data_IF_361995737508
#
_entry.id   IF_361995737508
#
_cell.length_a   1.000
_cell.length_b   1.000
_cell.length_c   1.000
_cell.angle_alpha   90.00
_cell.angle_beta   90.00
_cell.angle_gamma   90.00
#
_symmetry.space_group_name_H-M   'P 1'
#
loop_
_entity.id
_entity.type
_entity.pdbx_description
1 polymer ?
#
# COMPACT_ATOMS: atom_id res chain seq x y z
N UNK A 1 -3.83 -25.55 36.69
CA UNK A 1 -5.40 -25.30 36.10
C UNK A 1 -5.52 -24.23 36.96
N UNK A 2 -4.35 -22.95 36.64
CA UNK A 2 -4.66 -21.51 37.29
C UNK A 2 -4.09 -20.16 36.05
N UNK A 3 -3.68 -20.63 34.98
CA UNK A 3 -3.74 -19.53 33.78
C UNK A 3 -4.86 -19.47 32.96
N UNK A 4 -5.78 -19.80 32.90
CA UNK A 4 -7.26 -19.78 32.22
C UNK A 4 -7.86 -18.47 32.90
N UNK A 5 -7.86 -18.20 34.26
CA UNK A 5 -9.05 -17.15 34.71
C UNK A 5 -8.27 -15.52 34.71
N UNK A 6 -7.30 -15.71 34.32
CA UNK A 6 -7.04 -13.88 33.89
C UNK A 6 -7.31 -13.43 32.82
N UNK A 7 -7.66 -13.92 32.12
CA UNK A 7 -7.79 -13.47 30.59
C UNK A 7 -9.97 -13.13 30.44
N UNK A 8 -10.40 -13.39 31.09
CA UNK A 8 -11.80 -12.82 31.46
C UNK A 8 -12.55 -11.79 31.70
N UNK A 9 -11.36 -11.52 32.87
CA UNK A 9 -11.78 -10.19 33.52
C UNK A 9 -11.19 -8.66 33.12
N UNK A 10 -10.35 -9.04 32.00
CA UNK A 10 -10.16 -7.85 31.42
C UNK A 10 -11.23 -7.20 30.29
N UNK A 11 -12.34 -7.83 29.48
CA UNK A 11 -13.03 -8.28 28.16
C UNK A 11 -14.00 -7.61 29.06
N UNK A 12 -14.82 -7.32 30.58
CA UNK A 12 -15.95 -6.70 31.12
C UNK A 12 -15.94 -5.16 31.38
N UNK A 13 -15.21 -4.68 31.35
CA UNK A 13 -14.90 -3.62 31.75
C UNK A 13 -14.90 -2.21 30.97
N UNK A 14 -14.89 -2.63 29.66
CA UNK A 14 -14.90 -1.25 28.64
C UNK A 14 -16.47 -1.11 28.05
N UNK A 15 -17.84 -2.26 28.36
CA UNK A 15 -18.85 -1.95 28.06
C UNK A 15 -19.92 -1.21 28.71
N UNK A 16 -19.65 -0.44 29.64
CA UNK A 16 -20.32 0.20 31.02
C UNK A 16 -20.39 1.72 31.10
N UNK A 17 -19.70 2.30 30.10
CA UNK A 17 -19.56 3.98 30.16
C UNK A 17 -20.37 4.69 29.23
N UNK A 18 -21.18 4.45 28.67
CA UNK A 18 -21.96 4.95 27.33
C UNK A 18 -23.73 4.74 27.32
N UNK A 19 -24.10 4.88 28.59
CA UNK A 19 -25.50 5.31 28.81
C UNK A 19 -25.80 5.95 30.05
N UNK A 20 -25.32 7.28 30.41
CA UNK A 20 -26.09 7.88 31.10
C UNK A 20 -25.85 9.51 30.57
N UNK A 21 -27.06 10.66 30.11
CA UNK A 21 -27.09 11.70 30.14
C UNK A 21 -27.51 12.65 29.20
N UNK A 22 -29.07 12.72 28.91
CA UNK A 22 -29.50 13.89 29.21
C UNK A 22 -31.03 13.63 29.14
N UNK A 23 -31.95 14.07 30.09
CA UNK A 23 -33.26 14.58 30.30
C UNK A 23 -32.49 16.04 31.02
N UNK A 24 -33.35 16.74 30.14
CA UNK A 24 -33.15 18.12 30.40
C UNK A 24 -34.46 18.89 30.10
N UNK A 25 -35.90 18.86 30.57
CA UNK A 25 -36.81 19.62 30.49
C UNK A 25 -36.41 21.30 30.40
N UNK A 26 -36.62 21.76 29.82
CA UNK A 26 -37.04 23.85 29.31
C UNK A 26 -38.06 23.94 28.15
N UNK A 27 -39.27 24.57 29.32
CA UNK A 27 -40.79 25.32 28.97
C UNK A 27 -39.74 26.24 28.08
N UNK A 28 -41.40 26.01 27.14
CA UNK A 28 -42.02 27.18 26.36
C UNK A 28 -42.40 28.29 26.46
N UNK A 29 -42.06 29.01 25.95
CA UNK A 29 -42.66 30.66 25.88
C UNK A 29 -42.82 31.45 24.36
N UNK A 30 -44.09 31.25 23.89
CA UNK A 30 -44.18 31.33 22.95
C UNK A 30 -44.32 33.19 22.62
N UNK A 31 -43.83 33.62 21.09
CA UNK A 31 -44.31 34.88 21.00
C UNK A 31 -44.13 35.22 19.49
N UNK A 32 -45.48 35.20 18.92
CA UNK A 32 -46.38 35.89 17.92
C UNK A 32 -45.94 37.26 17.12
N UNK A 33 -45.11 37.14 16.14
CA UNK A 33 -45.23 38.88 15.53
C UNK A 33 -45.33 38.06 13.84
N UNK A 34 -45.55 38.23 13.26
CA UNK A 34 -46.17 39.12 11.89
C UNK A 34 -45.58 38.61 10.50
N UNK A 35 -46.31 38.53 9.74
CA UNK A 35 -45.94 38.10 8.11
C UNK A 35 -44.98 39.60 7.58
N UNK A 36 -44.15 38.70 6.44
CA UNK A 36 -43.79 39.33 5.52
C UNK A 36 -43.41 38.70 4.36
N UNK A 37 -44.47 38.58 3.20
CA UNK A 37 -44.18 38.50 2.37
C UNK A 37 -43.31 38.91 1.20
N UNK A 38 -42.33 37.67 0.73
CA UNK A 38 -41.38 38.29 0.16
C UNK A 38 -41.66 37.23 -1.18
N UNK A 39 -41.42 37.59 -2.48
CA UNK A 39 -41.42 36.61 -3.82
C UNK A 39 -40.70 35.82 -4.00
N UNK A 40 -41.15 34.58 -4.24
CA UNK A 40 -40.03 33.57 -4.76
C UNK A 40 -39.99 34.36 -6.33
N UNK A 41 -38.93 35.17 -6.89
CA UNK A 41 -38.12 35.46 -7.87
C UNK A 41 -37.20 33.53 -8.13
N UNK A 42 -38.06 33.49 -9.19
CA UNK A 42 -37.12 31.95 -10.58
C UNK A 42 -35.94 32.74 -10.65
N UNK A 43 -34.75 32.27 -10.48
CA UNK A 43 -33.60 32.45 -11.12
C UNK A 43 -33.34 30.70 -12.20
N UNK A 44 -33.92 31.52 -13.12
CA UNK A 44 -33.45 29.94 -14.45
C UNK A 44 -32.03 30.35 -14.38
N UNK A 45 -30.90 29.38 -14.74
CA UNK A 45 -30.00 29.09 -15.18
C UNK A 45 -29.67 29.50 -16.53
N UNK A 46 -28.71 30.50 -16.52
CA UNK A 46 -28.46 31.38 -17.29
C UNK A 46 -26.82 30.23 -18.00
N UNK A 47 -27.92 29.83 -19.41
CA UNK A 47 -26.60 28.87 -20.38
C UNK A 47 -25.62 30.00 -20.59
N UNK A 48 -24.23 29.89 -19.97
CA UNK A 48 -22.83 30.44 -21.00
C UNK A 48 -22.77 29.95 -22.02
N UNK A 49 -23.44 30.67 -23.17
CA UNK A 49 -22.66 30.42 -24.57
C UNK A 49 -20.78 30.40 -24.41
N UNK A 50 -20.24 29.58 -23.75
CA UNK A 50 -18.76 29.77 -23.90
C UNK A 50 -18.57 29.01 -25.52
N UNK A 51 -18.61 29.98 -26.93
CA UNK A 51 -18.04 29.44 -28.14
C UNK A 51 -16.38 28.76 -27.96
N UNK A 52 -16.01 27.14 -27.72
CA UNK A 52 -14.98 26.89 -27.66
C UNK A 52 -14.79 27.06 -29.36
N UNK A 53 -13.46 27.12 -29.71
CA UNK A 53 -13.36 26.89 -30.80
C UNK A 53 -12.55 25.75 -30.75
N UNK A 54 -13.15 24.51 -31.17
CA UNK A 54 -12.35 23.29 -31.34
C UNK A 54 -11.49 23.43 -32.47
N UNK A 55 -10.12 23.76 -31.72
CA UNK A 55 -9.14 22.97 -32.36
C UNK A 55 -9.19 21.69 -32.89
N UNK A 56 -9.69 21.35 -34.04
CA UNK A 56 -9.72 19.43 -34.13
C UNK A 56 -8.79 18.85 -33.57
N UNK A 57 -8.67 18.35 -32.41
CA UNK A 57 -8.84 17.11 -31.88
C UNK A 57 -9.04 16.03 -32.63
N UNK A 58 -8.16 15.39 -33.70
CA UNK A 58 -8.82 14.02 -34.12
C UNK A 58 -9.67 13.06 -32.64
N UNK A 59 -10.72 12.95 -33.17
CA UNK A 59 -10.94 11.75 -32.04
C UNK A 59 -10.15 10.32 -32.29
N UNK A 60 -9.31 10.51 -31.69
CA UNK A 60 -8.21 8.87 -30.90
C UNK A 60 -9.74 8.26 -31.28
N UNK A 61 -9.58 6.65 -32.00
CA UNK A 61 -10.46 6.28 -32.03
C UNK A 61 -9.84 5.17 -30.66
N UNK A 62 -9.63 5.27 -29.66
CA UNK A 62 -9.07 4.15 -29.00
C UNK A 62 -9.51 2.66 -29.29
N UNK A 63 -7.91 2.49 -29.87
CA UNK A 63 -8.00 0.56 -30.31
C UNK A 63 -8.32 -0.12 -28.62
N UNK A 64 -8.86 -1.53 -28.49
CA UNK A 64 -8.91 -2.05 -27.98
C UNK A 64 -7.21 -2.78 -27.44
N UNK A 65 -6.65 -2.13 -26.03
CA UNK A 65 -5.51 -2.33 -26.09
C UNK A 65 -5.20 -3.92 -25.73
N UNK A 66 -4.08 -3.89 -26.15
CA UNK A 66 -3.15 -5.53 -26.31
C UNK A 66 -2.42 -5.41 -25.39
N UNK A 67 -1.57 -4.65 -24.80
CA UNK A 67 -0.81 -4.46 -23.77
C UNK A 67 -1.30 -4.11 -22.53
N UNK A 68 -1.66 -4.69 -21.28
CA UNK A 68 -2.38 -3.72 -20.31
C UNK A 68 -1.72 -3.89 -18.55
N UNK A 69 -1.00 -2.84 -18.36
CA UNK A 69 -0.34 -2.86 -16.79
C UNK A 69 -1.09 -2.26 -15.96
N UNK A 70 -1.51 -3.36 -14.47
CA UNK A 70 -1.86 -2.48 -13.81
C UNK A 70 -1.07 -2.89 -12.22
N UNK A 71 -0.92 -1.49 -12.00
CA UNK A 71 0.15 -1.39 -10.89
C UNK A 71 -1.11 -1.20 -9.75
N UNK A 72 -1.14 -1.98 -8.47
CA UNK A 72 -1.58 -1.22 -7.31
C UNK A 72 -0.53 -1.37 -6.11
N UNK A 73 -0.71 -0.28 -5.70
CA UNK A 73 0.00 0.34 -4.31
C UNK A 73 -1.30 -0.20 -3.12
N UNK A 74 -0.22 -1.48 -2.64
CA UNK A 74 -1.37 -1.90 -1.17
C UNK A 74 -1.25 -0.92 0.00
N UNK A 75 -2.24 -0.46 0.28
CA UNK A 75 -2.29 0.58 1.52
C UNK A 75 -2.34 1.88 0.86
N UNK A 76 -1.90 2.46 -0.65
CA UNK A 76 -1.42 3.30 -1.15
C UNK A 76 -2.64 4.18 -1.42
N UNK A 77 -2.70 5.60 -0.74
CA UNK A 77 -3.72 6.92 -0.96
C UNK A 77 -2.75 7.77 -1.23
N UNK A 78 -4.04 9.15 -1.51
CA UNK A 78 -3.22 10.22 -1.86
C UNK A 78 -1.92 10.68 -0.68
N UNK A 79 -1.89 10.70 0.70
CA UNK A 79 -0.95 10.87 1.36
C UNK A 79 0.01 10.09 1.38
N UNK A 80 0.38 9.32 0.67
CA UNK A 80 1.41 8.12 0.53
C UNK A 80 2.34 8.64 -0.62
N UNK A 81 1.10 8.97 -1.78
CA UNK A 81 2.10 9.14 -2.93
C UNK A 81 2.12 11.04 -2.82
N UNK A 82 1.54 11.36 -1.98
CA UNK A 82 2.28 13.32 -2.05
C UNK A 82 3.32 13.45 -1.04
N UNK A 83 3.06 12.10 -0.38
CA UNK A 83 4.39 12.49 1.26
C UNK A 83 5.76 12.08 0.16
N UNK A 84 5.76 11.19 -0.39
CA UNK A 84 7.04 10.62 -1.40
C UNK A 84 7.21 11.58 -2.22
N UNK A 85 6.20 12.13 -3.19
CA UNK A 85 6.52 13.26 -4.04
C UNK A 85 7.06 14.47 -3.14
N UNK A 86 6.59 15.26 -2.41
CA UNK A 86 7.39 16.29 -1.58
C UNK A 86 8.59 16.04 -0.96
N UNK A 87 8.89 14.68 -0.41
CA UNK A 87 10.28 14.22 0.45
C UNK A 87 11.17 13.94 -1.27
N UNK A 88 10.63 13.54 -2.33
CA UNK A 88 11.75 13.75 -3.31
C UNK A 88 12.25 15.08 -3.57
N UNK A 89 11.10 16.14 -4.25
CA UNK A 89 11.23 17.87 -3.87
C UNK A 89 12.24 17.96 -2.79
N UNK A 90 12.38 17.96 -1.62
CA UNK A 90 13.10 18.09 -0.47
C UNK A 90 14.40 17.59 -0.92
N UNK A 91 14.63 15.92 -0.96
CA UNK A 91 15.87 15.55 -1.36
C UNK A 91 16.92 16.06 -2.29
N UNK A 92 15.88 16.18 -3.48
CA UNK A 92 16.79 16.67 -4.83
C UNK A 92 17.31 18.28 -5.04
N UNK A 93 17.14 18.86 -3.52
CA UNK A 93 17.40 20.16 -3.38
C UNK A 93 16.00 20.99 -4.12
N UNK A 94 15.05 20.96 -4.51
CA UNK A 94 14.15 21.76 -5.23
C UNK A 94 13.49 22.71 -3.91
N UNK A 95 14.04 24.01 -4.48
CA UNK A 95 13.61 25.07 -3.66
C UNK A 95 13.64 26.29 -4.54
N UNK A 96 12.27 26.94 -5.00
CA UNK A 96 12.05 28.39 -5.50
C UNK A 96 13.08 29.24 -4.65
N UNK A 97 13.97 29.04 -3.90
CA UNK A 97 14.53 30.42 -3.11
C UNK A 97 14.44 30.62 -2.08
N UNK A 98 14.71 31.35 -1.56
CA UNK A 98 14.19 32.21 0.07
C UNK A 98 12.87 33.31 0.04
N UNK A 99 12.40 33.46 1.03
CA UNK A 99 11.51 34.62 1.10
C UNK A 99 11.24 34.86 2.66
N UNK A 100 11.48 36.56 2.49
CA UNK A 100 11.56 36.72 3.87
C UNK A 100 9.88 36.90 4.82
N UNK A 101 9.31 36.35 5.51
CA UNK A 101 8.29 36.40 6.21
C UNK A 101 8.57 36.86 7.75
N UNK A 102 8.08 38.08 8.14
CA UNK A 102 7.94 38.69 9.31
C UNK A 102 9.34 38.94 10.04
N UNK A 103 10.40 39.19 9.15
CA UNK A 103 11.68 39.32 9.27
C UNK A 103 12.69 37.82 9.35
N UNK A 104 12.16 36.83 9.39
CA UNK A 104 12.10 35.67 8.86
C UNK A 104 12.95 35.24 7.68
N UNK A 105 13.50 34.72 7.49
CA UNK A 105 14.17 34.09 6.21
C UNK A 105 13.40 32.67 6.36
N UNK A 106 12.52 32.24 5.00
CA UNK A 106 11.98 31.08 4.50
C UNK A 106 12.20 30.28 3.86
N UNK A 107 12.64 29.01 3.24
CA UNK A 107 12.43 28.34 1.79
C UNK A 107 11.54 28.49 1.20
N UNK A 108 11.45 28.99 0.02
CA UNK A 108 10.22 28.15 -0.67
C UNK A 108 10.23 27.39 -1.06
N UNK A 109 8.83 26.70 -1.21
CA UNK A 109 9.00 25.07 -1.87
C UNK A 109 8.99 25.54 -3.00
N UNK A 110 9.25 24.37 -3.86
CA UNK A 110 8.81 23.80 -5.14
C UNK A 110 8.97 22.43 -5.62
N UNK A 111 7.41 22.25 -5.72
CA UNK A 111 7.44 20.72 -5.99
C UNK A 111 6.72 20.12 -7.19
N UNK A 112 7.49 19.72 -7.86
CA UNK A 112 7.32 19.22 -8.96
C UNK A 112 6.63 17.85 -9.06
N UNK A 113 6.04 17.49 -10.06
CA UNK A 113 5.75 15.83 -10.21
C UNK A 113 6.71 14.91 -10.59
N UNK A 114 7.59 14.66 -9.27
CA UNK A 114 9.02 13.84 -9.25
C UNK A 114 8.27 12.23 -9.33
N UNK A 115 7.00 11.68 -9.12
CA UNK A 115 6.81 10.50 -9.26
C UNK A 115 6.58 10.54 -10.83
N UNK A 116 6.78 9.43 -11.84
CA UNK A 116 6.22 9.19 -12.98
C UNK A 116 4.50 9.08 -13.12
N UNK A 117 4.29 8.11 -12.47
CA UNK A 117 2.26 7.89 -11.98
C UNK A 117 1.76 9.16 -12.11
N UNK A 118 2.67 10.35 -11.07
CA UNK A 118 2.04 11.49 -11.42
C UNK A 118 2.23 12.56 -12.34
N UNK A 119 2.74 12.23 -14.02
CA UNK A 119 2.40 12.76 -15.13
C UNK A 119 1.38 12.22 -16.04
N UNK A 120 0.59 11.06 -15.92
CA UNK A 120 -0.23 11.03 -16.14
C UNK A 120 -0.99 11.61 -16.46
N UNK A 121 -1.80 11.48 -17.59
CA UNK A 121 -3.10 12.88 -18.50
C UNK A 121 -4.44 12.71 -18.16
N UNK A 122 -4.23 11.12 -17.35
CA UNK A 122 -5.95 10.84 -16.51
C UNK A 122 -5.77 10.91 -15.36
N UNK A 123 -6.59 11.31 -14.67
CA UNK A 123 -6.66 10.65 -13.07
C UNK A 123 -8.00 11.04 -12.94
N UNK A 124 -8.53 10.10 -11.80
CA UNK A 124 -9.61 9.32 -11.65
C UNK A 124 -9.80 9.35 -9.74
N UNK A 125 -10.79 8.47 -9.41
CA UNK A 125 -10.79 8.33 -8.38
C UNK A 125 -11.54 7.03 -7.99
N UNK A 126 -11.66 6.62 -6.81
CA UNK A 126 -12.58 5.10 -6.75
C UNK A 126 -12.75 5.45 -5.13
N UNK A 127 -14.50 4.46 -4.51
CA UNK A 127 -14.49 4.22 -3.12
C UNK A 127 -13.76 3.31 -2.88
N UNK A 128 -13.02 2.71 -2.08
CA UNK A 128 -12.04 1.54 -1.69
C UNK A 128 -13.27 0.73 -0.14
N UNK A 129 -14.29 0.63 -0.05
CA UNK A 129 -15.23 -0.01 1.12
C UNK A 129 -15.82 -1.21 0.64
N UNK A 130 -15.39 -2.22 1.28
CA UNK A 130 -16.15 -3.67 1.15
C UNK A 130 -17.39 -3.51 1.45
N UNK A 131 -17.97 -5.07 1.21
CA UNK A 131 -19.34 -5.35 1.73
C UNK A 131 -20.09 -5.33 3.26
N UNK A 132 -18.56 -4.89 3.98
CA UNK A 132 -19.08 -4.88 5.63
C UNK A 132 -18.10 -4.01 6.52
N UNK A 133 -17.38 -2.98 5.61
CA UNK A 133 -16.49 -2.46 6.29
C UNK A 133 -16.33 -1.15 4.98
N UNK A 134 -16.12 0.30 6.10
CA UNK A 134 -15.63 1.50 5.08
C UNK A 134 -14.56 1.68 5.34
N UNK A 135 -13.30 0.81 6.00
CA UNK A 135 -12.34 0.22 6.48
C UNK A 135 -11.63 -1.25 6.15
N UNK A 136 -11.67 -1.18 4.54
CA UNK A 136 -11.84 -2.62 4.19
C UNK A 136 -10.06 -3.08 3.97
N UNK A 137 -10.28 -4.27 4.06
CA UNK A 137 -8.92 -5.39 3.68
C UNK A 137 -8.30 -5.67 2.44
N UNK A 138 -7.26 -5.77 2.15
CA UNK A 138 -6.80 -5.96 0.62
C UNK A 138 -7.42 -7.33 -0.14
N UNK A 139 -7.94 -8.44 0.47
CA UNK A 139 -8.42 -9.37 0.18
C UNK A 139 -9.63 -8.63 -0.85
N UNK A 140 -10.79 -7.79 0.15
CA UNK A 140 -12.25 -7.64 -0.65
C UNK A 140 -11.87 -6.75 -1.63
N UNK A 141 -10.84 -6.04 -1.31
CA UNK A 141 -10.37 -4.89 -2.06
C UNK A 141 -9.97 -5.27 -3.56
N UNK A 142 -8.73 -5.57 -3.47
CA UNK A 142 -8.66 -6.34 -4.92
C UNK A 142 -9.70 -7.31 -5.46
N UNK A 143 -10.19 -8.06 -4.84
CA UNK A 143 -11.61 -8.65 -5.49
C UNK A 143 -12.02 -8.00 -6.02
N UNK A 144 -12.65 -6.33 -5.65
CA UNK A 144 -13.72 -5.47 -6.23
C UNK A 144 -13.06 -4.89 -7.66
N UNK A 145 -11.19 -4.87 -7.53
CA UNK A 145 -10.56 -4.39 -8.55
C UNK A 145 -10.89 -5.64 -9.95
N UNK A 146 -10.67 -6.62 -9.50
CA UNK A 146 -9.96 -7.45 -9.91
C UNK A 146 -11.74 -8.18 -10.83
N UNK A 147 -12.93 -8.31 -10.17
CA UNK A 147 -14.04 -8.87 -10.63
C UNK A 147 -15.19 -7.90 -10.85
N UNK A 148 -15.20 -6.05 -10.16
CA UNK A 148 -16.08 -5.57 -10.17
C UNK A 148 -17.15 -5.87 -9.12
N UNK A 149 -17.13 -6.95 -8.78
CA UNK A 149 -18.24 -7.51 -7.36
C UNK A 149 -17.56 -6.88 -5.64
N UNK A 150 -18.18 -6.50 -4.91
CA UNK A 150 -17.99 -6.05 -3.57
C UNK A 150 -17.78 -7.86 -2.63
N UNK A 151 -16.92 -8.02 -1.91
CA UNK A 151 -16.94 -9.14 -0.52
C UNK A 151 -17.15 -8.89 0.76
N UNK A 152 -16.68 -9.83 1.22
CA UNK A 152 -15.94 -9.54 2.68
C UNK A 152 -14.99 -9.32 2.90
N UNK A 153 -14.71 -8.37 4.24
CA UNK A 153 -12.73 -8.47 4.42
C UNK A 153 -12.81 -9.68 4.72
N UNK A 154 -11.36 -10.16 3.95
CA UNK A 154 -11.33 -11.55 3.79
C UNK A 154 -11.03 -12.62 3.34
N UNK A 155 -11.98 -12.14 2.62
CA UNK A 155 -12.47 -13.26 1.21
C UNK A 155 -11.87 -12.88 -0.13
N UNK A 156 -11.67 -13.89 -1.29
CA UNK A 156 -11.29 -13.29 -1.93
C UNK A 156 -12.28 -14.19 -3.24
N UNK A 157 -12.24 -13.40 -4.05
CA UNK A 157 -13.13 -13.36 -4.98
C UNK A 157 -15.01 -14.72 -5.16
N UNK A 158 -15.13 -14.26 -3.77
CA UNK A 158 -16.46 -15.00 -3.37
C UNK A 158 -17.52 -14.31 -3.29
N UNK A 159 -19.26 -14.77 -3.62
CA UNK A 159 -19.94 -13.82 -3.15
C UNK A 159 -20.13 -13.96 -1.53
N UNK A 160 -21.10 -12.94 -0.87
CA UNK A 160 -21.06 -13.08 0.70
C UNK A 160 -21.47 -14.48 1.21
N UNK A 161 -22.32 -14.93 0.48
CA UNK A 161 -22.81 -16.10 1.19
C UNK A 161 -22.18 -17.64 0.96
N UNK A 162 -20.83 -17.23 0.06
CA UNK A 162 -20.11 -18.21 -0.51
C UNK A 162 -20.58 -19.46 -1.51
N UNK A 163 -21.85 -18.91 -1.97
CA UNK A 163 -22.62 -20.01 -3.26
C UNK A 163 -21.96 -19.97 -4.50
N UNK A 164 -21.00 -18.65 -4.73
CA UNK A 164 -20.60 -18.39 -6.13
C UNK A 164 -18.93 -17.75 -6.06
N UNK A 165 -18.32 -18.13 -6.83
CA UNK A 165 -17.48 -17.30 -7.47
C UNK A 165 -17.20 -16.17 -8.30
N UNK A 166 -16.22 -15.56 -8.25
CA UNK A 166 -16.29 -14.39 -9.30
C UNK A 166 -15.31 -14.50 -10.01
N UNK A 167 -15.32 -14.52 -11.58
CA UNK A 167 -14.55 -14.86 -12.66
C UNK A 167 -13.85 -13.63 -12.68
N UNK A 168 -12.86 -13.14 -12.70
CA UNK A 168 -11.65 -12.27 -12.75
C UNK A 168 -11.38 -11.45 -14.02
N UNK A 169 -10.55 -10.32 -14.32
CA UNK A 169 -10.32 -10.10 -15.47
C UNK A 169 -9.16 -10.38 -16.00
N UNK A 170 -8.12 -11.28 -14.94
CA UNK A 170 -7.28 -11.70 -16.06
C UNK A 170 -7.81 -13.32 -16.54
N UNK A 171 -8.92 -13.78 -15.47
CA UNK A 171 -8.89 -15.00 -16.28
C UNK A 171 -9.60 -15.44 -17.57
N UNK A 172 -10.55 -14.00 -17.53
CA UNK A 172 -11.30 -13.81 -18.94
C UNK A 172 -10.40 -12.94 -20.16
N UNK A 173 -9.21 -12.44 -19.81
CA UNK A 173 -8.18 -11.97 -20.60
C UNK A 173 -7.88 -13.45 -21.11
N UNK A 174 -7.97 -14.11 -20.30
CA UNK A 174 -6.71 -15.45 -20.99
C UNK A 174 -8.07 -16.32 -21.68
N UNK A 175 -8.82 -16.86 -21.00
CA UNK A 175 -9.80 -17.73 -21.60
C UNK A 175 -10.41 -16.83 -23.03
N UNK A 176 -10.62 -15.36 -23.08
CA UNK A 176 -11.48 -14.82 -24.72
C UNK A 176 -10.60 -14.22 -25.10
N UNK A 177 -9.38 -13.91 -24.62
CA UNK A 177 -8.20 -13.22 -25.87
C UNK A 177 -7.09 -13.86 -25.78
N UNK A 178 -6.69 -15.14 -25.38
CA UNK A 178 -5.98 -15.90 -25.60
C UNK A 178 -4.68 -14.52 -24.77
N UNK A 179 -4.47 -14.10 -24.17
CA UNK A 179 -3.58 -13.02 -23.52
C UNK A 179 -2.54 -13.85 -22.73
N UNK A 180 -1.30 -13.43 -22.78
CA UNK A 180 -0.84 -13.66 -21.58
C UNK A 180 -0.89 -12.94 -20.02
N UNK A 181 -0.71 -13.88 -19.02
CA UNK A 181 -1.02 -12.92 -17.88
C UNK A 181 0.19 -13.16 -16.83
N UNK A 182 0.62 -11.74 -16.47
CA UNK A 182 1.54 -12.10 -14.99
C UNK A 182 1.06 -11.36 -13.91
N UNK A 183 1.58 -11.96 -13.06
CA UNK A 183 1.18 -11.23 -11.56
C UNK A 183 2.28 -11.35 -10.92
N UNK A 184 2.72 -9.97 -10.19
CA UNK A 184 3.68 -9.74 -9.31
C UNK A 184 3.73 -9.22 -8.33
N UNK A 185 4.42 -9.44 -7.36
CA UNK A 185 4.10 -8.79 -5.76
C UNK A 185 5.77 -8.94 -4.97
N UNK A 186 5.77 -7.35 -4.33
CA UNK A 186 6.49 -7.02 -3.47
C UNK A 186 6.44 -8.11 -1.97
N UNK A 187 5.25 -8.37 -1.54
CA UNK A 187 4.64 -9.86 -0.71
C UNK A 187 4.72 -11.23 -1.10
N UNK A 188 4.03 -12.15 -0.58
CA UNK A 188 3.81 -13.72 -1.26
C UNK A 188 3.02 -13.18 -1.79
N UNK A 189 3.23 -14.08 -3.17
CA UNK A 189 2.07 -14.27 -4.45
C UNK A 189 0.95 -15.17 -4.08
N UNK A 190 0.34 -15.91 -3.02
CA UNK A 190 -0.24 -15.91 -2.60
C UNK A 190 -0.93 -15.21 -1.26
N UNK A 191 -0.53 -14.00 -1.18
CA UNK A 191 -0.87 -13.03 -0.26
C UNK A 191 -1.82 -12.66 -0.84
N UNK A 192 -2.92 -12.01 -0.33
CA UNK A 192 -4.52 -11.54 -0.33
C UNK A 192 -4.91 -10.86 -2.42
N UNK A 193 -3.67 -9.93 -2.33
CA UNK A 193 -3.75 -9.14 -3.02
C UNK A 193 -3.46 -9.97 -4.46
N UNK A 194 -2.49 -10.49 -4.95
CA UNK A 194 -2.24 -11.24 -6.34
C UNK A 194 -2.92 -12.36 -6.47
N UNK A 195 -4.01 -13.29 -5.21
CA UNK A 195 -4.69 -13.98 -4.90
C UNK A 195 -5.64 -13.42 -5.67
N UNK A 196 -6.50 -12.16 -5.51
CA UNK A 196 -7.48 -12.16 -6.04
C UNK A 196 -7.78 -11.62 -7.75
N UNK A 197 -6.58 -12.49 -8.46
CA UNK A 197 -6.69 -11.92 -9.58
C UNK A 197 -6.26 -13.55 -10.22
N UNK A 198 -6.56 -14.42 -9.68
CA UNK A 198 -6.47 -16.07 -9.81
C UNK A 198 -6.98 -17.27 -8.81
N UNK A 199 -7.42 -16.78 -7.48
CA UNK A 199 -7.73 -17.67 -6.60
C UNK A 199 -9.57 -17.26 -6.01
N UNK A 200 -10.26 -18.07 -5.37
CA UNK A 200 -11.21 -18.21 -5.02
C UNK A 200 -11.89 -18.84 -3.76
N UNK A 201 -10.95 -18.17 -2.84
CA UNK A 201 -11.14 -18.33 -1.52
C UNK A 201 -11.93 -17.79 -0.43
N UNK A 202 -12.96 -18.78 0.37
CA UNK A 202 -13.51 -17.59 1.68
C UNK A 202 -12.50 -17.27 2.58
N UNK A 203 -11.16 -17.51 2.57
CA UNK A 203 -10.42 -16.60 3.42
C UNK A 203 -8.71 -16.51 2.67
N UNK A 204 -8.59 -15.17 2.92
CA UNK A 204 -7.25 -15.10 2.40
C UNK A 204 -6.53 -16.02 3.06
N UNK A 205 -6.39 -16.69 4.01
CA UNK A 205 -5.58 -17.11 4.82
C UNK A 205 -5.57 -18.79 4.68
N UNK A 206 -6.24 -18.88 3.61
CA UNK A 206 -5.78 -20.68 2.96
C UNK A 206 -4.77 -20.57 2.27
N UNK A 207 -3.58 -19.91 2.34
CA UNK A 207 -2.73 -19.80 1.57
C UNK A 207 -2.30 -21.09 1.06
N UNK A 208 -2.24 -22.25 1.34
CA UNK A 208 -1.80 -23.65 0.57
C UNK A 208 -3.07 -23.55 -0.35
N UNK A 209 -4.12 -23.37 -0.04
CA UNK A 209 -5.28 -23.66 -1.26
C UNK A 209 -5.20 -22.32 -2.43
N UNK A 210 -4.91 -21.39 -1.99
CA UNK A 210 -4.32 -20.12 -2.70
C UNK A 210 -3.29 -20.87 -4.13
N UNK A 211 -2.04 -21.26 -2.96
CA UNK A 211 -1.15 -21.81 -4.02
C UNK A 211 -1.35 -22.91 -5.41
N UNK A 212 -2.44 -23.48 -4.45
CA UNK A 212 -2.82 -24.69 -5.39
C UNK A 212 -3.98 -23.52 -6.68
N UNK A 213 -4.71 -23.00 -6.41
CA UNK A 213 -5.20 -21.94 -7.43
C UNK A 213 -4.59 -21.34 -8.12
N UNK A 214 -3.09 -20.96 -8.16
CA UNK A 214 -2.43 -20.29 -8.56
C UNK A 214 -1.79 -21.42 -9.71
N UNK A 215 -1.21 -22.34 -8.95
CA UNK A 215 -0.73 -23.35 -10.16
C UNK A 215 -2.00 -23.85 -11.64
N UNK A 216 -3.21 -24.02 -11.01
CA UNK A 216 -4.23 -24.26 -11.96
C UNK A 216 -4.82 -23.33 -12.67
N UNK A 217 -4.17 -22.19 -12.01
CA UNK A 217 -5.03 -21.00 -13.29
C UNK A 217 -3.77 -21.12 -14.43
N UNK A 218 -2.66 -21.53 -14.62
CA UNK A 218 -1.66 -22.13 -15.99
C UNK A 218 -1.51 -20.21 -16.44
N UNK A 219 -1.44 -19.36 -15.68
CA UNK A 219 -1.07 -18.01 -16.13
C UNK A 219 0.39 -18.02 -16.71
N UNK A 220 1.26 -16.88 -16.93
CA UNK A 220 2.53 -17.58 -17.72
C UNK A 220 3.15 -16.88 -16.90
N UNK A 221 2.94 -15.88 -15.99
CA UNK A 221 4.65 -14.85 -14.91
C UNK A 221 4.29 -14.62 -13.56
N UNK A 222 4.63 -15.49 -12.36
CA UNK A 222 4.68 -15.10 -11.04
C UNK A 222 6.00 -14.75 -10.98
N UNK A 223 6.24 -13.26 -10.17
CA UNK A 223 7.41 -13.02 -9.82
C UNK A 223 7.27 -11.79 -8.66
N UNK A 224 8.33 -12.03 -7.73
CA UNK A 224 8.64 -11.24 -6.78
C UNK A 224 8.70 -12.62 -5.16
N UNK A 225 7.64 -12.47 -4.33
CA UNK A 225 7.90 -12.67 -3.38
C UNK A 225 7.64 -13.90 -3.79
N UNK A 226 7.79 -15.23 -2.27
CA UNK A 226 7.88 -16.26 -2.04
C UNK A 226 6.77 -16.61 -1.69
N UNK A 227 6.04 -18.23 -1.18
CA UNK A 227 4.79 -18.79 -0.77
C UNK A 227 4.83 -19.01 0.02
N UNK A 228 3.75 -18.58 0.91
CA UNK A 228 3.48 -18.49 2.53
C UNK A 228 2.43 -20.00 2.41
N UNK A 229 3.64 -20.57 3.46
CA UNK A 229 2.87 -22.33 3.70
C UNK A 229 3.01 -23.15 2.66
N UNK A 230 4.17 -23.77 1.67
CA UNK A 230 4.35 -24.01 0.96
C UNK A 230 4.07 -25.65 0.85
N UNK A 231 3.73 -26.40 1.80
CA UNK A 231 4.04 -27.31 2.43
C UNK A 231 3.09 -27.46 3.35
N UNK A 232 1.70 -26.76 3.61
CA UNK A 232 0.59 -26.29 4.29
C UNK A 232 1.28 -26.20 5.67
N UNK A 233 -0.23 -25.57 6.37
CA UNK A 233 0.78 -25.08 7.76
C UNK A 233 1.26 -25.96 9.14
N UNK A 234 0.44 -27.36 8.77
CA UNK A 234 1.19 -28.55 9.33
C UNK A 234 2.29 -29.19 9.18
N UNK A 235 2.61 -28.06 8.02
CA UNK A 235 4.29 -29.22 6.66
C UNK A 235 4.11 -30.74 6.76
N UNK A 236 2.65 -30.81 6.24
CA UNK A 236 2.32 -32.34 5.96
C UNK A 236 1.54 -32.30 4.59
N UNK A 237 1.92 -31.52 3.52
CA UNK A 237 1.53 -31.59 2.21
C UNK A 237 2.59 -31.49 1.63
N UNK A 238 2.23 -31.88 -0.06
CA UNK A 238 2.94 -31.71 -1.11
C UNK A 238 3.59 -30.53 -1.17
N UNK A 239 4.93 -30.09 -1.42
CA UNK A 239 5.09 -28.77 -1.78
C UNK A 239 5.13 -28.08 -3.00
N UNK A 240 4.38 -26.69 -3.06
CA UNK A 240 4.07 -26.07 -4.09
C UNK A 240 4.63 -25.94 -5.20
N UNK A 241 5.70 -25.61 -4.91
CA UNK A 241 7.00 -25.61 -5.90
C UNK A 241 7.04 -26.82 -6.86
N UNK A 242 7.08 -27.70 -5.90
CA UNK A 242 7.41 -29.21 -7.11
C UNK A 242 6.07 -29.86 -7.68
N UNK A 243 4.89 -29.27 -6.88
CA UNK A 243 3.66 -28.87 -7.82
C UNK A 243 3.43 -28.59 -9.14
N UNK A 244 4.36 -27.14 -9.00
CA UNK A 244 3.99 -26.10 -10.33
C UNK A 244 5.08 -26.94 -11.14
N UNK A 245 6.70 -27.49 -10.50
CA UNK A 245 7.26 -27.80 -11.71
C UNK A 245 6.60 -29.09 -11.98
N UNK A 246 5.99 -30.04 -12.12
CA UNK A 246 4.83 -30.53 -12.25
C UNK A 246 4.07 -30.71 -13.02
N UNK A 247 3.22 -29.15 -12.92
CA UNK A 247 2.32 -28.50 -13.75
C UNK A 247 2.90 -27.60 -14.76
N UNK A 248 4.55 -27.99 -15.36
CA UNK A 248 5.12 -27.30 -16.29
C UNK A 248 5.36 -25.92 -16.29
N UNK A 249 5.25 -25.62 -15.16
CA UNK A 249 6.24 -24.26 -14.54
C UNK A 249 7.68 -24.44 -14.36
N UNK A 250 8.13 -23.47 -15.01
CA UNK A 250 9.68 -23.18 -14.77
C UNK A 250 10.00 -22.47 -13.70
N UNK A 251 10.39 -22.94 -12.49
CA UNK A 251 10.88 -22.36 -11.19
C UNK A 251 11.64 -21.66 -11.11
N UNK A 252 12.24 -20.73 -10.59
CA UNK A 252 13.42 -20.13 -10.73
C UNK A 252 14.01 -18.94 -9.36
N UNK A 253 14.92 -19.77 -8.59
CA UNK A 253 15.10 -18.76 -7.26
C UNK A 253 16.74 -18.04 -6.76
N UNK A 254 16.57 -17.63 -7.99
CA UNK A 254 18.24 -17.13 -8.06
C UNK A 254 18.09 -16.21 -9.28
N UNK A 255 18.94 -14.79 -9.01
CA UNK A 255 18.76 -13.82 -9.88
C UNK A 255 19.44 -14.24 -11.20
N UNK A 256 20.29 -14.94 -11.20
CA UNK A 256 21.31 -15.61 -12.49
C UNK A 256 20.17 -16.60 -13.41
N UNK A 257 19.39 -17.33 -12.66
CA UNK A 257 18.28 -17.99 -13.55
C UNK A 257 17.47 -17.13 -13.70
N UNK A 258 16.62 -16.08 -13.21
CA UNK A 258 15.54 -15.02 -13.84
C UNK A 258 15.99 -13.59 -14.69
N UNK A 259 17.56 -13.85 -14.62
CA UNK A 259 18.06 -13.18 -15.78
C UNK A 259 18.26 -13.72 -16.89
N UNK A 260 18.54 -14.83 -16.80
CA UNK A 260 18.04 -16.11 -18.20
C UNK A 260 16.75 -16.33 -19.28
N UNK A 261 15.93 -15.63 -18.17
CA UNK A 261 14.38 -16.37 -18.65
C UNK A 261 14.15 -15.80 -20.51
N UNK A 262 13.48 -16.01 -20.71
CA UNK A 262 13.03 -15.57 -21.96
C UNK A 262 11.31 -16.11 -22.50
N UNK A 263 11.02 -15.73 -23.35
CA UNK A 263 9.35 -15.86 -23.66
C UNK A 263 9.12 -17.21 -24.48
N UNK A 264 10.16 -18.23 -24.74
CA UNK A 264 10.12 -19.19 -24.83
C UNK A 264 9.87 -20.25 -23.73
N UNK A 265 10.70 -20.26 -22.59
CA UNK A 265 10.34 -21.17 -21.57
C UNK A 265 9.13 -21.08 -20.94
N UNK A 266 7.88 -20.62 -21.55
CA UNK A 266 6.34 -20.85 -20.98
C UNK A 266 6.43 -20.10 -19.69
N UNK A 267 5.35 -21.21 -19.45
CA UNK A 267 4.96 -20.72 -17.81
C UNK A 267 5.99 -20.61 -16.55
N UNK A 268 6.18 -19.22 -16.16
CA UNK A 268 7.58 -18.74 -15.02
C UNK A 268 6.77 -18.75 -13.39
N UNK A 269 7.31 -19.42 -12.67
CA UNK A 269 7.57 -18.73 -11.27
C UNK A 269 8.83 -17.96 -11.00
N UNK A 270 8.38 -16.93 -10.81
CA UNK A 270 10.51 -16.43 -10.42
C UNK A 270 10.53 -15.77 -8.96
N UNK A 271 10.88 -16.40 -8.18
CA UNK A 271 11.11 -15.70 -6.78
C UNK A 271 12.30 -15.33 -6.22
N UNK A 272 11.95 -14.10 -5.56
CA UNK A 272 13.41 -13.23 -5.29
C UNK A 272 14.49 -14.23 -4.54
N UNK A 273 15.91 -13.77 -4.92
CA UNK A 273 16.62 -14.82 -3.96
C UNK A 273 16.59 -14.38 -3.21
N UNK A 274 16.33 -13.35 -2.22
CA UNK A 274 16.66 -12.42 -0.87
C UNK A 274 15.44 -12.32 -0.26
N UNK A 275 14.74 -12.72 -0.10
CA UNK A 275 13.61 -13.05 0.67
C UNK A 275 13.69 -12.97 2.24
N UNK A 276 13.06 -11.60 2.60
CA UNK A 276 12.69 -11.30 3.82
C UNK A 276 11.96 -11.54 4.71
N UNK A 277 11.24 -10.36 5.79
CA UNK A 277 10.32 -11.31 6.47
C UNK A 277 9.16 -11.66 5.86
N UNK A 278 8.50 -12.93 6.93
CA UNK A 278 7.36 -13.56 6.02
C UNK A 278 7.65 -14.07 4.38
N UNK A 279 8.53 -14.31 4.01
CA UNK A 279 8.60 -15.01 2.50
C UNK A 279 8.73 -13.55 1.49
N UNK A 280 8.37 -12.48 1.86
CA UNK A 280 8.03 -11.50 0.92
C UNK A 280 9.22 -10.51 0.56
N UNK A 281 9.78 -10.13 -0.23
CA UNK A 281 10.78 -9.21 -1.08
C UNK A 281 11.57 -8.48 0.08
N UNK A 282 12.68 -8.16 0.16
CA UNK A 282 13.07 -6.93 1.21
C UNK A 282 12.35 -5.46 0.91
N UNK A 283 12.32 -4.69 1.98
CA UNK A 283 12.24 -3.36 1.98
C UNK A 283 13.04 -2.68 0.75
N UNK A 284 12.77 -1.90 -0.01
CA UNK A 284 13.14 -1.01 -0.59
C UNK A 284 14.59 -0.59 -0.14
N UNK A 285 14.46 0.18 0.86
CA UNK A 285 15.14 0.57 2.09
C UNK A 285 16.41 -0.19 2.13
N UNK A 286 15.71 -1.52 2.57
CA UNK A 286 16.53 -2.50 3.18
C UNK A 286 17.30 -3.48 1.72
N UNK A 287 17.08 -3.19 0.96
CA UNK A 287 17.86 -3.84 -0.42
C UNK A 287 18.86 -3.60 -0.68
N UNK A 288 19.90 -4.63 -1.22
CA UNK A 288 21.16 -4.08 -1.46
C UNK A 288 21.12 -3.56 -3.00
N UNK A 289 21.90 -3.04 -3.62
CA UNK A 289 22.30 -2.18 -4.95
C UNK A 289 22.16 -3.29 -5.96
N UNK A 290 22.89 -4.17 -5.56
CA UNK A 290 22.95 -5.57 -6.66
C UNK A 290 21.82 -6.43 -6.75
N UNK A 291 21.06 -6.59 -5.32
CA UNK A 291 19.69 -7.36 -5.39
C UNK A 291 18.47 -6.83 -6.72
N UNK A 292 18.12 -7.41 -7.09
CA UNK A 292 17.12 -7.11 -7.97
C UNK A 292 15.52 -6.76 -7.24
N UNK A 293 15.00 -5.06 -7.54
CA UNK A 293 13.80 -4.55 -7.27
C UNK A 293 12.79 -5.04 -8.12
N UNK A 294 11.72 -4.80 -7.32
CA UNK A 294 9.96 -4.89 -8.23
C UNK A 294 10.50 -4.45 -9.75
N UNK A 295 11.14 -3.40 -10.19
CA UNK A 295 11.25 -2.66 -11.61
C UNK A 295 11.98 -3.80 -12.64
N UNK A 296 12.71 -4.81 -11.83
CA UNK A 296 13.96 -6.07 -12.52
C UNK A 296 12.90 -6.87 -13.12
N UNK A 297 11.41 -7.30 -11.75
CA UNK A 297 11.14 -8.13 -12.54
C UNK A 297 9.60 -8.29 -13.32
N UNK A 298 9.37 -6.43 -13.50
CA UNK A 298 8.22 -5.89 -14.16
C UNK A 298 9.45 -5.78 -15.75
N UNK A 299 10.55 -5.66 -15.98
CA UNK A 299 11.58 -5.56 -17.38
C UNK A 299 11.39 -6.79 -17.88
N UNK A 300 11.70 -7.74 -16.69
CA UNK A 300 11.77 -9.71 -17.12
C UNK A 300 10.62 -10.12 -17.82
N UNK A 301 9.74 -9.35 -16.94
CA UNK A 301 8.39 -9.94 -17.05
C UNK A 301 7.69 -9.73 -18.77
N UNK A 302 8.02 -8.03 -19.12
CA UNK A 302 8.22 -7.75 -20.57
C UNK A 302 8.27 -8.56 -21.42
N UNK A 303 9.75 -9.35 -21.16
CA UNK A 303 10.31 -9.98 -22.06
C UNK A 303 9.71 -11.42 -22.08
N UNK A 304 9.56 -12.25 -20.82
CA UNK A 304 8.50 -13.62 -20.74
C UNK A 304 7.39 -13.24 -21.68
N UNK A 305 6.67 -12.66 -21.32
CA UNK A 305 5.42 -12.37 -21.69
C UNK A 305 5.08 -11.52 -23.22
N UNK A 306 6.17 -11.52 -24.00
CA UNK A 306 5.92 -10.80 -25.05
C UNK A 306 5.11 -11.93 -26.56
N UNK A 307 4.17 -11.69 -26.74
CA UNK A 307 3.80 -12.65 -27.53
C UNK A 307 3.11 -11.37 -28.87
N UNK A 308 2.05 -12.51 -29.99
CA UNK A 308 1.06 -11.72 -30.85
C UNK A 308 -0.15 -11.62 -29.96
N UNK A 309 -0.73 -12.15 -29.10
CA UNK A 309 -2.08 -11.61 -28.67
C UNK A 309 -1.60 -10.68 -27.34
N UNK A 310 -0.62 -10.38 -27.16
CA UNK A 310 -0.21 -9.16 -26.18
C UNK A 310 -0.87 -9.96 -24.43
N UNK A 311 -0.38 -8.89 -23.66
CA UNK A 311 -0.62 -9.65 -22.09
C UNK A 311 -1.31 -8.16 -21.35
N UNK A 312 -1.69 -8.94 -19.85
CA UNK A 312 -1.86 -8.33 -18.71
C UNK A 312 -1.00 -8.61 -17.92
N UNK A 313 -0.28 -7.85 -17.08
CA UNK A 313 0.04 -7.81 -16.21
C UNK A 313 -0.20 -6.83 -14.89
N UNK A 314 -0.53 -7.32 -14.00
CA UNK A 314 -1.27 -6.79 -12.86
C UNK A 314 0.51 -6.61 -11.56
N UNK A 315 0.91 -5.60 -10.95
CA UNK A 315 1.84 -5.90 -10.70
C UNK A 315 1.41 -4.57 -8.98
N UNK A 316 2.28 -5.63 -7.95
CA UNK A 316 1.67 -4.97 -6.52
C UNK A 316 2.96 -4.11 -5.84
N UNK A 317 2.76 -2.72 -5.28
CA UNK A 317 3.64 -2.77 -4.00
C UNK A 317 3.14 -3.34 -2.46
N UNK A 318 2.90 -4.53 -2.64
CA UNK A 318 2.56 -4.66 -1.39
C UNK A 318 3.27 -4.24 0.16
N UNK A 319 4.43 -4.04 -0.22
CA UNK A 319 5.68 -3.73 1.60
C UNK A 319 5.06 -2.18 1.53
N UNK A 320 3.96 -1.26 0.97
CA UNK A 320 3.69 0.19 1.24
C UNK A 320 2.51 0.09 2.10
N UNK A 321 1.94 -1.10 2.50
CA UNK A 321 0.53 -1.84 3.50
C UNK A 321 1.10 -1.61 4.38
N UNK A 322 2.34 -2.48 4.77
CA UNK A 322 3.15 -3.48 5.20
C UNK A 322 3.93 -1.98 6.46
N UNK A 323 5.03 -1.46 5.43
CA UNK A 323 5.46 -0.28 6.09
C UNK A 323 4.24 0.78 6.79
N UNK A 324 3.09 1.01 6.04
CA UNK A 324 2.51 1.98 7.08
C UNK A 324 1.37 1.66 7.91
N UNK A 325 1.07 -0.13 8.35
CA UNK A 325 0.82 -0.78 9.73
C UNK A 325 1.67 -0.57 10.59
N UNK A 326 2.95 -0.37 10.38
CA UNK A 326 4.24 -0.15 11.23
C UNK A 326 4.53 1.28 11.53
N UNK A 327 3.89 1.77 10.53
CA UNK A 327 3.97 3.68 10.66
C UNK A 327 5.40 3.98 10.46
N UNK A 328 6.08 3.06 9.55
CA UNK A 328 7.34 3.54 8.98
C UNK A 328 7.31 4.69 7.91
N UNK A 329 7.57 5.34 7.60
CA UNK A 329 7.58 6.46 6.53
C UNK A 329 8.47 6.43 5.92
N UNK A 330 9.78 6.13 6.43
CA UNK A 330 11.05 6.41 5.35
C UNK A 330 10.30 5.08 4.43
N UNK A 331 10.35 3.83 5.31
CA UNK A 331 10.25 2.51 4.17
C UNK A 331 8.64 2.67 3.52
N UNK A 332 7.69 3.02 3.88
CA UNK A 332 6.18 3.78 2.77
C UNK A 332 7.39 4.93 1.77
N UNK A 333 7.89 5.49 1.95
CA UNK A 333 8.38 6.21 1.02
C UNK A 333 9.37 5.77 0.23
N UNK A 334 10.22 4.70 0.28
CA UNK A 334 10.92 3.60 -0.57
C UNK A 334 10.27 3.21 -1.27
N UNK A 335 9.47 2.05 -0.50
CA UNK A 335 8.71 1.22 -1.48
C UNK A 335 7.74 1.93 -2.51
N UNK A 336 7.38 3.32 -2.24
CA UNK A 336 6.37 4.05 -2.77
C UNK A 336 7.03 4.19 -4.43
N UNK A 337 8.47 4.49 -3.92
CA UNK A 337 9.46 4.96 -4.90
C UNK A 337 10.10 3.54 -6.04
N UNK A 338 10.33 2.77 -4.66
CA UNK A 338 9.94 1.34 -5.56
C UNK A 338 8.99 0.49 -7.09
N UNK A 339 7.71 0.87 -6.59
CA UNK A 339 6.29 1.08 -7.41
C UNK A 339 6.38 2.26 -8.68
N UNK A 340 7.00 3.39 -8.34
CA UNK A 340 7.00 4.24 -9.47
C UNK A 340 8.26 3.73 -10.52
N UNK A 341 9.56 3.30 -9.86
CA UNK A 341 10.15 3.08 -10.79
C UNK A 341 9.42 1.65 -11.36
N UNK A 342 8.83 0.52 -11.12
CA UNK A 342 8.38 -0.28 -11.76
C UNK A 342 7.52 0.38 -12.70
N UNK A 343 6.59 0.97 -12.64
CA UNK A 343 5.77 2.01 -13.66
C UNK A 343 6.67 2.70 -14.49
N UNK A 344 7.82 2.91 -14.48
CA UNK A 344 8.79 3.73 -15.46
C UNK A 344 9.45 2.73 -16.40
N UNK A 345 9.24 0.86 -16.06
CA UNK A 345 9.02 0.30 -16.71
C UNK A 345 8.17 0.00 -17.81
N UNK A 346 7.04 0.18 -17.24
CA UNK A 346 5.43 0.15 -18.41
C UNK A 346 5.84 1.46 -18.92
N UNK A 347 5.91 2.41 -18.78
CA UNK A 347 5.85 3.87 -19.62
C UNK A 347 7.26 3.79 -20.62
N UNK A 348 8.23 3.22 -20.07
CA UNK A 348 9.34 2.86 -21.26
C UNK A 348 8.60 1.79 -22.26
N UNK A 349 7.97 0.99 -21.98
CA UNK A 349 7.14 0.29 -22.51
C UNK A 349 6.36 0.61 -23.60
N UNK A 350 5.56 1.71 -23.43
CA UNK A 350 4.55 2.08 -23.78
C UNK A 350 4.97 3.36 -24.84
N UNK A 351 6.24 3.79 -24.61
CA UNK A 351 6.87 4.55 -25.42
C UNK A 351 7.25 3.78 -27.32
N UNK A 352 7.50 2.67 -27.13
CA UNK A 352 7.34 2.11 -28.61
C UNK A 352 5.98 1.31 -28.84
N UNK A 353 4.70 1.41 -27.92
CA UNK A 353 3.87 0.90 -28.26
C UNK A 353 2.63 1.42 -27.95
N UNK A 354 2.63 2.86 -28.19
CA UNK A 354 1.70 3.82 -28.07
C UNK A 354 0.10 3.76 -28.07
N UNK A 355 0.11 3.23 -29.20
CA UNK A 355 -1.39 3.45 -29.83
C UNK A 355 -2.19 1.63 -29.07
N UNK A 356 -1.13 0.98 -28.42
CA UNK A 356 -1.75 -0.63 -27.97
C UNK A 356 -1.55 -0.89 -26.80
N UNK A 357 -1.05 0.21 -25.72
CA UNK A 357 -1.02 0.02 -24.49
C UNK A 357 -1.55 0.77 -23.27
N UNK A 358 -2.08 0.15 -22.42
CA UNK A 358 -2.93 0.86 -21.27
C UNK A 358 -2.60 0.27 -20.23
N UNK A 359 -1.79 1.43 -19.31
CA UNK A 359 -1.42 2.12 -18.05
C UNK A 359 -2.55 2.29 -17.16
N UNK A 360 -2.79 1.60 -16.04
CA UNK A 360 -3.26 2.04 -14.96
C UNK A 360 -2.50 1.81 -13.56
N UNK A 361 -2.81 3.08 -12.57
CA UNK A 361 -2.10 3.06 -11.26
C UNK A 361 -3.08 3.50 -10.50
N UNK A 362 -3.06 2.43 -8.97
CA UNK A 362 -4.01 2.38 -7.95
C UNK A 362 -3.74 2.23 -7.02
N UNK A 363 -4.38 3.21 -5.49
CA UNK A 363 -4.60 2.00 -4.88
C UNK A 363 -5.16 1.52 -4.41
N UNK A 364 -5.48 0.29 -3.58
CA UNK A 364 -6.49 -0.44 -3.21
C UNK A 364 -7.36 0.13 -1.67
N UNK A 365 -6.55 0.28 -0.88
CA UNK A 365 -7.26 1.35 0.15
C UNK A 365 -6.76 2.26 1.20
N UNK A 366 -6.56 2.87 2.38
CA UNK A 366 -6.00 3.31 2.57
C UNK A 366 -5.00 2.95 4.02
N UNK A 367 -4.24 3.00 4.29
CA UNK A 367 -3.28 2.08 5.58
C UNK A 367 -2.68 3.11 6.85
N UNK A 368 -2.60 3.13 7.80
CA UNK A 368 -2.10 3.48 9.01
C UNK A 368 -2.58 4.77 9.31
N UNK A 369 -3.17 5.70 8.51
CA UNK A 369 -3.69 6.68 8.56
C UNK A 369 -2.72 8.00 8.78
N UNK A 370 -1.87 7.92 7.58
CA UNK A 370 -0.89 8.77 7.47
C UNK A 370 -1.14 10.37 7.15
N UNK A 371 -0.60 11.35 7.64
CA UNK A 371 -0.73 12.54 7.21
C UNK A 371 0.47 13.43 7.00
N UNK A 372 0.60 14.27 6.60
CA UNK A 372 1.68 14.93 5.80
C UNK A 372 1.60 15.97 7.12
N UNK A 373 0.65 16.73 7.74
CA UNK A 373 1.26 17.47 8.73
C UNK A 373 0.18 17.47 9.70
N UNK A 374 0.44 17.77 11.19
CA UNK A 374 -0.28 17.78 12.61
C UNK A 374 0.03 18.97 13.34
N UNK A 375 -1.23 19.60 14.07
CA UNK A 375 -1.14 20.72 14.87
C UNK A 375 -0.04 21.28 15.37
N UNK A 376 1.05 20.23 16.18
CA UNK A 376 2.26 20.32 16.97
C UNK A 376 3.66 21.15 15.91
N UNK A 377 3.04 21.15 14.69
CA UNK A 377 4.34 21.38 13.46
C UNK A 377 4.02 22.72 12.93
N UNK A 378 3.12 23.76 13.80
CA UNK A 378 2.50 25.32 13.22
C UNK A 378 2.78 24.99 11.46
N UNK A 379 2.34 24.20 10.69
CA UNK A 379 2.22 23.60 9.63
C UNK A 379 3.81 23.85 8.72
N UNK A 380 5.09 23.82 9.37
CA UNK A 380 5.88 22.85 9.04
C UNK A 380 6.20 21.62 8.84
N UNK A 381 6.57 21.36 7.79
CA UNK A 381 7.60 19.56 7.70
C UNK A 381 8.72 19.17 7.62
N UNK A 382 9.35 18.45 7.87
CA UNK A 382 10.67 18.06 8.40
C UNK A 382 10.90 16.84 7.57
N UNK A 383 10.64 16.55 6.58
CA UNK A 383 10.80 15.58 5.03
C UNK A 383 12.14 15.22 5.30
N UNK A 384 13.02 15.82 5.09
CA UNK A 384 14.63 15.68 5.09
C UNK A 384 15.01 14.94 6.40
N UNK A 385 14.39 14.71 7.61
CA UNK A 385 14.64 13.65 8.27
C UNK A 385 14.58 11.84 8.06
N UNK A 386 13.53 11.97 6.89
CA UNK A 386 13.72 10.56 6.72
C UNK A 386 14.67 9.71 6.11
N UNK A 387 15.59 11.25 5.85
CA UNK A 387 17.23 10.76 5.51
C UNK A 387 18.11 9.92 6.52
N UNK A 388 17.78 10.14 7.66
CA UNK A 388 18.31 9.45 8.68
C UNK A 388 17.86 8.12 8.93
N UNK A 389 17.15 7.48 8.67
CA UNK A 389 16.46 5.90 8.78
C UNK A 389 17.45 5.21 7.64
N UNK A 390 17.72 4.36 8.64
CA UNK A 390 18.53 3.34 7.57
C UNK A 390 18.37 1.85 7.41
N UNK A 391 17.43 1.93 7.67
CA UNK A 391 16.80 0.16 8.34
C UNK A 391 15.29 0.44 8.00
N UNK A 392 14.23 -0.91 7.95
CA UNK A 392 13.09 -0.61 7.96
C UNK A 392 12.51 -1.13 9.22
N UNK A 393 11.66 -1.28 9.74
CA UNK A 393 11.05 -1.67 10.90
C UNK A 393 11.19 -3.13 11.40
N UNK A 394 10.88 -3.83 10.10
CA UNK A 394 10.99 -5.22 10.17
C UNK A 394 12.67 -5.64 10.34
N UNK A 395 13.49 -5.46 9.42
CA UNK A 395 14.91 -5.92 9.60
C UNK A 395 14.89 -5.16 10.57
N UNK A 396 15.18 -4.29 11.46
CA UNK A 396 15.06 -3.86 12.48
C UNK A 396 14.69 -4.68 13.86
N UNK A 397 13.18 -5.43 13.89
CA UNK A 397 12.74 -5.89 15.05
C UNK A 397 13.94 -7.56 14.47
N UNK A 398 14.29 -7.77 13.18
CA UNK A 398 14.96 -9.03 13.20
C UNK A 398 16.23 -8.69 13.56
N UNK A 399 17.10 -8.06 13.31
CA UNK A 399 18.70 -8.29 13.10
C UNK A 399 18.89 -7.62 14.94
N UNK A 400 18.25 -6.57 15.16
CA UNK A 400 18.21 -6.24 16.28
C UNK A 400 17.53 -6.57 17.58
N UNK A 401 15.64 -6.03 17.92
CA UNK A 401 14.97 -6.55 18.75
C UNK A 401 15.06 -7.40 19.70
N UNK A 402 15.15 -8.53 18.68
CA UNK A 402 15.42 -10.26 19.13
C UNK A 402 16.52 -10.39 20.04
N UNK A 403 17.94 -9.57 19.91
CA UNK A 403 19.18 -9.93 20.63
C UNK A 403 19.15 -8.97 21.28
N UNK A 404 18.11 -7.81 21.71
CA UNK A 404 18.07 -7.31 22.68
C UNK A 404 17.09 -7.76 24.14
N UNK A 405 16.01 -8.58 23.44
CA UNK A 405 15.34 -9.34 24.64
C UNK A 405 16.03 -10.25 24.79
N UNK A 406 16.49 -10.97 24.18
CA UNK A 406 17.49 -12.06 24.58
C UNK A 406 18.66 -12.16 25.48
N UNK A 407 19.63 -10.79 25.35
CA UNK A 407 20.93 -10.58 25.99
C UNK A 407 20.25 -9.60 27.01
N UNK A 408 19.07 -9.27 27.66
CA UNK A 408 18.54 -8.31 28.31
C UNK A 408 19.31 -6.73 28.31
N UNK A 409 19.70 -6.16 26.34
CA UNK A 409 20.71 -5.57 26.60
C UNK A 409 19.88 -3.96 27.08
N UNK A 410 21.35 -3.32 27.83
CA UNK A 410 20.88 -2.21 29.05
C UNK A 410 19.88 -0.58 27.71
N UNK A 411 19.17 0.10 28.46
CA UNK A 411 18.62 1.22 27.47
C UNK A 411 20.09 1.82 26.62
N UNK A 412 20.50 2.37 27.06
CA UNK A 412 21.76 3.28 26.72
C UNK A 412 22.52 2.46 25.67
N UNK A 413 22.57 1.25 25.18
CA UNK A 413 23.44 0.39 24.33
C UNK A 413 21.94 0.58 23.09
N UNK A 414 20.93 0.18 22.97
CA UNK A 414 19.79 0.23 22.46
C UNK A 414 19.68 1.84 21.95
N UNK A 415 19.63 2.47 22.87
CA UNK A 415 19.22 4.25 22.31
C UNK A 415 20.67 4.58 21.08
N UNK A 416 21.63 3.89 21.50
CA UNK A 416 22.91 4.78 20.60
C UNK A 416 22.44 3.69 19.11
N UNK A 417 21.98 2.38 19.12
CA UNK A 417 21.63 1.58 17.51
C UNK A 417 20.90 2.52 16.91
N UNK A 418 19.74 3.05 17.92
CA UNK A 418 18.37 3.99 17.40
C UNK A 418 18.81 4.74 17.21
N UNK A 419 19.66 5.93 17.58
CA UNK A 419 20.21 7.23 17.36
C UNK A 419 21.13 7.02 15.95
N UNK A 420 21.38 5.81 15.69
CA UNK A 420 22.51 5.58 14.59
C UNK A 420 21.58 4.73 13.22
N UNK A 421 20.78 4.21 13.72
CA UNK A 421 20.11 3.65 12.88
C UNK A 421 18.94 4.52 12.03
N UNK A 422 18.33 5.42 12.83
CA UNK A 422 16.98 6.02 12.63
C UNK A 422 17.15 7.92 12.77
N UNK A 423 18.41 8.38 13.55
CA UNK A 423 18.54 9.42 13.52
C UNK A 423 18.08 9.67 14.67
N UNK A 424 17.00 9.15 15.44
CA UNK A 424 16.37 9.38 16.80
C UNK A 424 17.27 9.89 17.92
N UNK A 425 17.15 10.65 19.05
CA UNK A 425 17.78 11.51 20.35
C UNK A 425 16.83 10.92 21.29
N UNK A 426 17.54 10.90 22.41
CA UNK A 426 16.74 10.72 23.76
C UNK A 426 16.52 12.51 24.35
N UNK A 427 15.38 12.95 24.11
CA UNK A 427 15.13 14.02 24.71
C UNK A 427 16.55 14.47 25.93
N UNK A 428 16.73 15.88 25.51
CA UNK A 428 18.03 16.45 25.99
C UNK A 428 17.23 16.47 27.89
N UNK A 429 17.91 15.56 29.10
CA UNK A 429 17.45 15.52 30.11
C UNK A 429 16.50 14.71 31.06
N UNK A 430 16.83 13.47 30.53
CA UNK A 430 16.55 12.32 30.83
C UNK A 430 17.58 11.84 31.19
N UNK A 431 18.81 11.99 32.27
CA UNK A 431 19.28 11.42 33.31
C UNK A 431 18.35 10.37 33.97
N UNK A 432 18.77 9.30 34.07
CA UNK A 432 18.05 8.09 34.88
C UNK A 432 17.93 8.83 36.44
N UNK A 433 17.35 9.18 36.87
CA UNK A 433 16.56 8.98 38.34
C UNK A 433 15.13 8.51 38.11
N UNK A 434 14.95 7.54 38.70
CA UNK A 434 14.47 6.10 39.15
C UNK A 434 13.04 6.84 39.57
N UNK A 435 11.63 7.09 38.64
CA UNK A 435 10.66 7.01 39.18
C UNK A 435 10.11 6.22 39.81
N UNK A 436 10.33 6.04 41.44
CA UNK A 436 9.23 5.88 42.10
C UNK A 436 7.97 6.43 41.92
N UNK A 437 6.85 6.10 41.77
CA UNK A 437 5.45 5.92 41.20
C UNK A 437 5.05 6.60 42.60
N UNK A 438 4.35 7.88 42.67
CA UNK A 438 3.78 8.41 43.64
C UNK A 438 2.44 8.17 43.01
N UNK A 439 1.75 7.15 43.37
CA UNK A 439 0.26 7.61 43.61
C UNK A 439 -0.24 9.10 44.16
N UNK A 440 -0.98 9.86 43.17
CA UNK A 440 -1.50 10.82 43.85
C UNK A 440 -2.54 11.56 42.58
N UNK A 441 -4.12 11.01 42.98
CA UNK A 441 -5.23 12.26 42.10
C UNK A 441 -4.88 13.25 41.47
N UNK A 442 -5.86 13.15 41.04
CA UNK A 442 -6.45 14.53 40.54
C UNK A 442 -5.69 16.22 40.32
N UNK A 443 -5.29 16.49 38.98
CA UNK A 443 -5.89 17.36 38.21
C UNK A 443 -5.21 16.94 36.83
N UNK A 444 -6.29 18.06 36.18
CA UNK A 444 -5.85 18.16 34.74
C UNK A 444 -4.63 19.42 34.13
N UNK A 445 -3.49 18.59 33.93
CA UNK A 445 -3.05 20.13 33.28
C UNK A 445 -3.41 19.82 31.93
N UNK A 446 -3.34 20.94 30.88
CA UNK A 446 -3.02 21.72 29.70
C UNK A 446 -1.97 20.62 29.10
N UNK A 447 -2.02 19.88 27.92
CA UNK A 447 -0.86 19.32 27.68
C UNK A 447 0.33 20.09 26.77
N UNK A 448 1.23 20.31 27.39
CA UNK A 448 2.20 20.45 26.26
C UNK A 448 3.30 19.70 26.20
N UNK A 449 2.89 18.97 24.92
CA UNK A 449 3.91 17.79 24.22
C UNK A 449 4.60 18.12 23.38
N UNK A 450 5.48 19.04 24.08
CA UNK A 450 7.02 19.43 22.83
C UNK A 450 7.92 18.16 22.61
N UNK A 451 7.35 17.29 22.06
CA UNK A 451 8.46 16.21 21.66
C UNK A 451 8.89 17.04 19.95
N UNK A 452 9.98 17.70 20.17
CA UNK A 452 10.97 18.15 19.24
C UNK A 452 11.95 17.04 18.64
N UNK A 453 11.34 16.28 17.46
CA UNK A 453 12.45 15.87 16.23
C UNK A 453 13.51 17.21 15.71
N UNK A 454 14.75 17.03 16.23
CA UNK A 454 16.00 17.86 16.38
C UNK A 454 16.50 17.33 14.65
#
# INVERSE_FOLDING_TARGET
>A
MRKKIVSVLLAGMMLAAALTGCTGTGTRQESASQAGQSQEESLAPAESQASAESTGAEEIQAGTPKYVFLFIGDGMSYPQVQLTNYYLSVSQGQNAGTVTVEGEEKTKLDSKNNLTMMSFPIAGSAQTYDSTSFAPDSASTATSIATGNKTWSGSINVSEDFTQTYETIAEKLKDQKDMKIGILSTVNLNHATPAAFYAHQASRSSYYDIGLEMIDSGFDYFAGGGLLQPTGKEKDKEDLYALAEAAGYKVVQTQAEAEALKAEDGKVIAIDEHLADSSAMSYELDRAEEEWALADYVEKGIEVLDNDNGFFMMVEGGKIDWACHANDAASTITDTIALDNAVEKAVEFYNEHPEETLIIVTGDHETGGLTIGFAGTDYDTFLKNFENQKISYAKYDSDYVSGYKENKTDFETVMKDVTELFGLQAPAGTDSETTQQKDSADQHPESDNTARLS
#
